data_IF_351676502342
#
_entry.id   IF_351676502342
#
_cell.length_a   1.000
_cell.length_b   1.000
_cell.length_c   1.000
_cell.angle_alpha   90.00
_cell.angle_beta   90.00
_cell.angle_gamma   90.00
#
_symmetry.space_group_name_H-M   'P 1'
#
loop_
_entity.id
_entity.type
_entity.pdbx_description
1 polymer ?
#
# COMPACT_ATOMS: atom_id res chain seq x y z
N UNK A 1 24.54 10.34 16.82
CA UNK A 1 23.06 9.72 16.27
C UNK A 1 22.81 9.35 14.93
N UNK A 2 24.20 8.89 14.26
CA UNK A 2 24.34 7.93 13.07
C UNK A 2 24.43 6.26 12.95
N UNK A 3 24.91 5.65 14.46
CA UNK A 3 25.20 4.72 15.01
C UNK A 3 23.65 3.89 15.13
N UNK A 4 22.98 4.71 15.67
CA UNK A 4 21.31 4.00 15.57
C UNK A 4 20.63 3.75 14.39
N UNK A 5 20.78 4.55 13.50
CA UNK A 5 20.16 3.72 11.90
C UNK A 5 20.85 2.92 11.54
N UNK A 6 22.39 2.73 11.50
CA UNK A 6 23.10 1.44 11.01
C UNK A 6 22.75 0.36 11.80
N UNK A 7 22.79 0.45 13.12
CA UNK A 7 21.79 -0.87 14.24
C UNK A 7 20.67 -0.97 13.45
N UNK A 8 19.34 -0.44 13.21
CA UNK A 8 18.37 -0.52 12.92
C UNK A 8 18.48 -1.24 11.39
N UNK A 9 19.14 -1.39 10.91
CA UNK A 9 19.27 -1.70 9.21
C UNK A 9 19.60 -2.93 9.07
N UNK A 10 20.92 -3.08 10.26
CA UNK A 10 20.95 -4.48 10.27
C UNK A 10 20.23 -5.03 10.95
N UNK A 11 19.37 -4.60 11.78
CA UNK A 11 18.70 -5.87 12.55
C UNK A 11 17.41 -6.50 10.91
N UNK A 12 18.21 -8.06 10.87
CA UNK A 12 17.09 -8.59 10.26
C UNK A 12 15.29 -8.55 11.05
N UNK A 13 14.42 -7.87 10.38
CA UNK A 13 13.31 -7.88 10.60
C UNK A 13 12.73 -9.10 10.48
N UNK A 14 12.29 -10.49 11.88
CA UNK A 14 12.19 -11.43 11.73
C UNK A 14 10.52 -11.07 11.59
N UNK A 15 9.91 -12.08 10.55
CA UNK A 15 8.70 -11.94 10.63
C UNK A 15 7.87 -11.84 11.64
N UNK A 16 6.91 -10.88 12.25
CA UNK A 16 6.39 -10.39 12.79
C UNK A 16 5.20 -11.56 13.98
N UNK A 17 5.25 -12.98 12.54
CA UNK A 17 4.39 -13.45 12.74
C UNK A 17 4.86 -14.70 14.42
N UNK A 18 6.41 -14.95 14.17
CA UNK A 18 6.75 -15.45 15.10
C UNK A 18 7.10 -15.26 16.66
N UNK A 19 6.86 -13.70 16.46
CA UNK A 19 7.04 -12.78 17.93
C UNK A 19 5.68 -12.48 18.29
N UNK A 20 4.39 -12.92 17.97
CA UNK A 20 3.25 -11.84 18.39
C UNK A 20 2.33 -13.33 19.62
N UNK A 21 2.19 -12.34 20.83
CA UNK A 21 1.87 -13.38 21.71
C UNK A 21 0.35 -13.84 21.67
N UNK A 22 -0.37 -13.08 20.42
CA UNK A 22 -1.86 -13.22 19.74
C UNK A 22 -1.60 -13.77 18.89
N UNK A 23 -2.09 -15.30 18.57
CA UNK A 23 -1.78 -15.82 17.10
C UNK A 23 -3.20 -15.59 16.83
N UNK A 24 -3.25 -15.15 15.38
CA UNK A 24 -3.90 -14.95 14.01
C UNK A 24 -5.00 -16.41 14.10
N UNK A 25 -5.87 -15.71 14.72
CA UNK A 25 -7.23 -17.11 14.08
C UNK A 25 -7.56 -17.67 12.91
N UNK A 26 -6.93 -16.63 11.97
CA UNK A 26 -7.28 -17.28 11.02
C UNK A 26 -5.92 -16.47 9.92
N UNK A 27 -5.10 -17.27 8.93
CA UNK A 27 -3.97 -17.34 8.62
C UNK A 27 -4.28 -16.46 7.09
N UNK A 28 -3.86 -14.98 6.86
CA UNK A 28 -4.08 -14.29 5.55
C UNK A 28 -3.27 -14.67 5.07
N UNK A 29 -3.34 -15.06 3.34
CA UNK A 29 -4.57 -14.22 3.13
C UNK A 29 -5.40 -15.79 2.69
N UNK A 30 -6.91 -15.57 2.69
CA UNK A 30 -7.90 -16.63 2.66
C UNK A 30 -7.76 -17.13 1.48
N UNK A 31 -7.82 -18.28 1.40
CA UNK A 31 -8.13 -19.06 -0.16
C UNK A 31 -9.53 -18.20 -0.70
N UNK A 32 -8.92 -17.96 -1.68
CA UNK A 32 -10.09 -17.43 -2.74
C UNK A 32 -10.92 -18.32 -3.23
N UNK A 33 -10.30 -19.62 -3.29
CA UNK A 33 -11.06 -20.97 -4.06
C UNK A 33 -12.28 -21.19 -3.11
N UNK A 34 -12.10 -21.30 -1.98
CA UNK A 34 -12.92 -21.45 -0.35
C UNK A 34 -14.12 -20.49 -0.58
N UNK A 35 -14.14 -19.36 -1.02
CA UNK A 35 -14.93 -17.82 -0.44
C UNK A 35 -16.17 -18.26 -1.67
N UNK A 36 -17.64 -17.36 -1.04
CA UNK A 36 -18.03 -17.12 -2.31
C UNK A 36 -17.87 -15.96 -2.99
N UNK A 37 -18.70 -16.23 -4.08
CA UNK A 37 -18.35 -15.39 -5.27
C UNK A 37 -18.68 -14.22 -4.81
N UNK A 38 -19.82 -13.63 -3.99
CA UNK A 38 -20.24 -12.60 -3.64
C UNK A 38 -19.78 -11.80 -2.80
N UNK A 39 -18.46 -12.41 -1.56
CA UNK A 39 -17.35 -12.11 -0.86
C UNK A 39 -16.31 -11.70 -1.47
N UNK A 40 -15.52 -12.63 -2.31
CA UNK A 40 -14.71 -12.48 -3.59
C UNK A 40 -14.44 -10.97 -4.28
N UNK A 41 -16.12 -10.70 -4.77
CA UNK A 41 -16.17 -9.22 -5.32
C UNK A 41 -16.24 -8.36 -4.42
N UNK A 42 -16.15 -8.57 -3.52
CA UNK A 42 -16.32 -7.07 -2.10
C UNK A 42 -14.93 -7.06 -1.58
N UNK A 43 -14.21 -8.06 -1.74
CA UNK A 43 -12.35 -7.95 -1.37
C UNK A 43 -12.23 -7.43 -2.41
N UNK A 44 -12.25 -8.09 -3.74
CA UNK A 44 -11.71 -7.43 -5.10
C UNK A 44 -11.87 -5.58 -5.18
N UNK A 45 -13.53 -5.61 -4.82
CA UNK A 45 -13.86 -3.86 -4.87
C UNK A 45 -12.95 -3.21 -3.95
N UNK A 46 -12.76 -3.81 -2.55
CA UNK A 46 -12.02 -3.07 -1.61
C UNK A 46 -10.10 -2.98 -1.80
N UNK A 47 -9.75 -4.15 -2.36
CA UNK A 47 -8.49 -3.61 -2.96
C UNK A 47 -8.60 -3.18 -4.08
N UNK A 48 -8.91 -2.79 -5.16
CA UNK A 48 -9.22 -1.67 -6.32
C UNK A 48 -9.03 -0.46 -5.82
N UNK A 49 -9.78 -0.11 -4.70
CA UNK A 49 -10.00 1.26 -4.03
C UNK A 49 -8.96 1.52 -3.27
N UNK A 50 -8.16 0.77 -2.51
CA UNK A 50 -6.95 0.80 -2.15
C UNK A 50 -5.93 1.33 -2.97
N UNK A 51 -5.20 0.47 -3.47
CA UNK A 51 -4.45 0.69 -5.00
C UNK A 51 -4.75 1.86 -5.34
N UNK A 52 -6.10 2.30 -5.85
CA UNK A 52 -6.31 3.58 -6.34
C UNK A 52 -5.67 4.67 -5.82
N UNK A 53 -5.96 4.72 -4.37
CA UNK A 53 -5.83 5.70 -3.05
C UNK A 53 -4.35 5.95 -2.61
N UNK A 54 -3.66 4.81 -2.81
CA UNK A 54 -2.24 4.63 -2.53
C UNK A 54 -1.31 5.20 -4.25
N UNK A 55 -2.14 5.10 -5.07
CA UNK A 55 -1.02 5.09 -6.27
C UNK A 55 -1.71 6.96 -6.55
N UNK A 56 -2.77 7.21 -6.18
CA UNK A 56 -3.13 8.84 -6.34
C UNK A 56 -2.08 9.40 -5.84
N UNK A 57 -1.46 10.74 -6.75
CA UNK A 57 -0.70 11.47 -6.36
C UNK A 57 -1.06 13.01 -6.32
N UNK A 58 -2.02 13.65 -5.84
CA UNK A 58 -2.67 14.62 -6.25
C UNK A 58 -2.05 16.38 -6.68
N UNK A 59 -0.79 16.19 -5.69
CA UNK A 59 0.22 17.14 -5.62
C UNK A 59 0.80 16.85 -6.94
N UNK A 60 1.63 16.09 -7.06
CA UNK A 60 2.49 15.90 -8.80
C UNK A 60 1.05 16.24 -9.92
N UNK A 61 0.11 15.67 -9.56
CA UNK A 61 -0.38 16.03 -10.64
C UNK A 61 -1.33 17.06 -11.04
N UNK A 62 -1.40 17.53 -9.85
CA UNK A 62 -1.76 19.08 -9.53
C UNK A 62 -0.25 20.59 -10.31
N UNK A 63 1.12 20.08 -9.92
CA UNK A 63 1.90 20.54 -10.34
C UNK A 63 2.08 20.63 -12.07
N UNK A 64 2.38 19.04 -12.50
CA UNK A 64 2.13 18.98 -14.39
C UNK A 64 1.13 19.88 -14.78
N UNK A 65 -0.35 19.92 -14.29
CA UNK A 65 -1.65 20.62 -14.86
C UNK A 65 -0.90 21.89 -15.13
N UNK A 66 -0.62 22.51 -13.78
CA UNK A 66 0.04 23.98 -14.00
C UNK A 66 0.73 24.41 -14.82
N UNK A 67 1.98 23.62 -15.33
CA UNK A 67 3.09 23.73 -15.86
C UNK A 67 2.36 23.30 -17.62
N UNK A 68 1.57 22.50 -17.71
CA UNK A 68 0.87 22.03 -19.13
C UNK A 68 0.13 23.53 -19.39
N UNK A 69 -0.47 24.31 -18.60
CA UNK A 69 -1.10 25.32 -19.09
C UNK A 69 -0.43 26.29 -19.13
N UNK A 70 0.84 26.52 -18.34
CA UNK A 70 1.66 27.26 -18.60
C UNK A 70 2.05 27.54 -20.07
N UNK A 71 2.74 26.40 -20.14
CA UNK A 71 3.15 26.01 -21.71
C UNK A 71 2.07 26.30 -22.82
N UNK A 72 1.08 26.27 -22.78
CA UNK A 72 0.06 26.70 -23.68
C UNK A 72 -0.07 28.24 -23.79
N UNK A 73 0.00 28.80 -22.15
CA UNK A 73 -0.11 30.65 -22.95
C UNK A 73 1.21 31.68 -22.79
N UNK A 74 2.17 30.76 -22.68
CA UNK A 74 3.39 31.25 -22.66
C UNK A 74 3.92 30.69 -24.44
N UNK A 75 3.32 30.07 -25.03
CA UNK A 75 4.14 29.32 -26.33
C UNK A 75 3.25 30.44 -27.36
#
# INVERSE_FOLDING_TARGET
>A
MFSTLVRRTAQEKLPFIYTNPYKAQRLWPPDFTKISPKHQFRLERKYKRRAKLKWARPRWTKAVKIVQMGSILCG
#
